data_IF_100248528502
#
_entry.id   IF_100248528502
#
_cell.length_a   1.000
_cell.length_b   1.000
_cell.length_c   1.000
_cell.angle_alpha   90.00
_cell.angle_beta   90.00
_cell.angle_gamma   90.00
#
_symmetry.space_group_name_H-M   'P 1'
#
loop_
_entity.id
_entity.type
_entity.pdbx_description
1 polymer ?
#
# COMPACT_ATOMS: atom_id res chain seq x y z
N UNK A 1 5.53 -14.76 -2.12
CA UNK A 1 4.29 -15.09 -3.43
C UNK A 1 3.47 -16.04 -3.06
N UNK A 2 3.88 -17.60 -2.61
CA UNK A 2 2.92 -18.37 -1.87
C UNK A 2 1.52 -17.87 -0.99
N UNK A 3 2.34 -16.98 0.16
CA UNK A 3 0.96 -15.99 0.50
C UNK A 3 0.62 -15.61 0.27
N UNK A 4 0.74 -15.42 -0.60
CA UNK A 4 0.06 -13.94 -1.57
C UNK A 4 -1.32 -14.86 -2.50
N UNK A 5 -0.91 -16.25 -3.11
CA UNK A 5 -1.55 -16.83 -3.25
C UNK A 5 -2.55 -17.61 -2.85
N UNK A 6 -2.16 -18.10 -1.52
CA UNK A 6 -3.24 -18.15 -0.06
C UNK A 6 -4.58 -17.29 0.34
N UNK A 7 -3.75 -15.96 -0.37
CA UNK A 7 -4.73 -15.30 0.49
C UNK A 7 -5.79 -14.68 -1.41
N UNK A 8 -5.40 -14.69 -2.18
CA UNK A 8 -5.73 -14.53 -3.45
C UNK A 8 -7.03 -15.76 -3.98
N UNK A 9 -6.67 -16.68 -3.13
CA UNK A 9 -7.56 -18.33 -3.65
C UNK A 9 -7.48 -18.29 -5.00
N UNK A 10 -6.55 -18.14 -6.02
CA UNK A 10 -7.02 -18.34 -7.59
C UNK A 10 -7.96 -19.55 -7.99
N UNK A 11 -8.79 -19.52 -8.39
CA UNK A 11 -9.56 -20.84 -9.02
C UNK A 11 -10.71 -21.05 -7.99
N UNK A 12 -11.23 -20.53 -6.89
CA UNK A 12 -12.10 -21.25 -5.91
C UNK A 12 -13.12 -20.24 -5.64
N UNK A 13 -13.65 -19.30 -6.60
CA UNK A 13 -14.45 -18.75 -6.86
C UNK A 13 -14.45 -17.93 -8.24
N UNK A 14 -15.81 -17.38 -8.87
CA UNK A 14 -15.84 -16.30 -10.25
C UNK A 14 -14.56 -15.40 -10.29
N UNK A 15 -14.25 -15.95 -11.82
CA UNK A 15 -13.18 -15.05 -11.84
C UNK A 15 -13.44 -14.27 -12.43
N UNK A 16 -13.26 -12.73 -11.58
CA UNK A 16 -13.90 -11.20 -11.63
C UNK A 16 -12.71 -10.96 -12.47
N UNK A 17 -13.53 -10.02 -13.57
CA UNK A 17 -12.42 -8.98 -14.00
C UNK A 17 -11.35 -8.16 -13.42
N UNK A 18 -11.79 -7.98 -11.76
CA UNK A 18 -11.56 -7.07 -11.53
C UNK A 18 -9.94 -7.49 -10.45
N UNK A 19 -9.22 -9.17 -11.13
CA UNK A 19 -8.23 -9.19 -10.85
C UNK A 19 -6.98 -8.45 -11.66
N UNK A 20 -7.80 -8.09 -12.80
CA UNK A 20 -6.01 -7.53 -13.74
C UNK A 20 -6.00 -6.12 -13.02
N UNK A 21 -7.15 -5.16 -12.60
CA UNK A 21 -6.69 -4.06 -11.37
C UNK A 21 -5.61 -4.16 -10.63
N UNK A 22 -5.84 -5.31 -9.81
CA UNK A 22 -4.89 -5.71 -9.07
C UNK A 22 -3.30 -5.82 -9.20
N UNK A 23 -3.16 -6.63 -10.27
CA UNK A 23 -1.61 -6.65 -11.32
C UNK A 23 -1.05 -5.57 -11.72
N UNK A 24 -2.53 -4.51 -12.18
CA UNK A 24 -1.69 -3.49 -13.23
C UNK A 24 -1.55 -2.30 -11.89
N UNK A 25 -2.35 -2.45 -10.34
CA UNK A 25 -1.73 -1.77 -9.48
C UNK A 25 -0.56 -1.86 -9.02
N UNK A 26 -0.06 -3.08 -8.77
CA UNK A 26 0.93 -3.80 -8.29
C UNK A 26 2.28 -3.21 -8.88
N UNK A 27 1.85 -3.54 -10.50
CA UNK A 27 2.87 -2.90 -11.35
C UNK A 27 3.30 -1.24 -11.73
N UNK A 28 2.31 -0.89 -11.27
CA UNK A 28 2.03 0.84 -11.05
C UNK A 28 3.13 1.24 -9.86
N UNK A 29 2.45 0.55 -8.82
CA UNK A 29 3.26 0.56 -7.37
C UNK A 29 4.55 0.20 -7.23
N UNK A 30 5.17 -0.82 -8.11
CA UNK A 30 6.43 -1.23 -8.30
C UNK A 30 7.28 -0.27 -9.27
N UNK A 31 6.70 0.24 -10.17
CA UNK A 31 7.15 1.09 -11.55
C UNK A 31 7.51 2.83 -10.26
N UNK A 32 6.94 2.78 -9.71
CA UNK A 32 6.73 4.05 -8.65
C UNK A 32 8.19 4.27 -8.02
N UNK A 33 7.79 3.02 -6.94
CA UNK A 33 8.71 2.89 -6.02
C UNK A 33 10.44 2.63 -6.63
N UNK A 34 10.01 1.98 -7.94
CA UNK A 34 11.82 1.90 -9.16
C UNK A 34 12.00 3.63 -9.10
N UNK A 35 11.33 4.32 -9.76
CA UNK A 35 11.42 5.61 -9.87
C UNK A 35 11.90 6.93 -9.20
N UNK A 36 11.28 6.46 -7.78
CA UNK A 36 11.27 7.33 -6.79
C UNK A 36 12.54 6.69 -6.16
N UNK A 37 13.41 5.53 -6.23
CA UNK A 37 14.25 5.40 -5.39
C UNK A 37 15.59 5.83 -7.06
N UNK A 38 15.59 5.58 -8.42
CA UNK A 38 16.24 6.19 -9.38
C UNK A 38 16.55 7.95 -9.18
N UNK A 39 15.28 8.38 -8.77
CA UNK A 39 15.83 10.34 -8.38
C UNK A 39 16.48 10.53 -7.40
N UNK A 40 16.19 9.41 -6.23
CA UNK A 40 16.42 9.73 -4.65
C UNK A 40 17.91 10.83 -4.44
N UNK A 41 18.25 11.52 -4.17
CA UNK A 41 18.72 12.40 -3.97
C UNK A 41 19.41 13.74 -5.11
N UNK A 42 18.11 13.28 -6.10
CA UNK A 42 18.51 14.50 -7.31
C UNK A 42 17.41 15.42 -7.10
N UNK A 43 16.14 14.92 -6.56
CA UNK A 43 15.02 15.87 -6.29
C UNK A 43 14.52 15.71 -4.63
N UNK A 44 14.09 16.89 -4.05
CA UNK A 44 13.41 16.45 -2.56
C UNK A 44 12.22 15.78 -3.03
N UNK A 45 12.15 15.20 -2.14
CA UNK A 45 11.18 14.18 -1.27
C UNK A 45 9.16 15.04 -1.45
N UNK A 46 9.34 16.33 -1.44
CA UNK A 46 8.50 16.63 -1.01
C UNK A 46 7.57 17.02 -2.55
N UNK A 47 8.99 17.15 -3.40
CA UNK A 47 8.10 18.03 -5.21
C UNK A 47 7.77 16.08 -5.35
N UNK A 48 8.56 15.42 -5.41
CA UNK A 48 8.05 13.80 -5.78
C UNK A 48 6.67 13.62 -5.52
N UNK A 49 6.31 13.59 -4.15
CA UNK A 49 5.08 13.27 -3.02
C UNK A 49 4.16 14.95 -4.01
N UNK A 50 4.12 15.81 -3.90
CA UNK A 50 2.80 16.75 -4.06
C UNK A 50 2.89 16.67 -6.20
N UNK A 51 4.06 16.03 -6.60
CA UNK A 51 3.72 15.94 -7.88
C UNK A 51 2.50 14.48 -7.86
N UNK A 52 3.34 13.39 -7.74
CA UNK A 52 2.49 12.26 -7.41
C UNK A 52 0.70 12.26 -6.83
N UNK A 53 0.63 13.20 -6.36
CA UNK A 53 -0.52 13.69 -5.41
C UNK A 53 -1.68 14.78 -6.72
N UNK A 54 -0.67 15.33 -7.18
CA UNK A 54 -1.56 16.17 -8.32
C UNK A 54 -1.67 15.24 -9.42
N UNK A 55 -0.77 14.43 -9.83
CA UNK A 55 -0.70 13.68 -10.83
C UNK A 55 -2.10 12.67 -10.24
N UNK A 56 -2.26 11.78 -9.44
CA UNK A 56 -3.43 11.03 -8.87
C UNK A 56 -4.61 11.67 -8.54
N UNK A 57 -4.22 13.36 -8.32
CA UNK A 57 -5.90 13.88 -8.26
C UNK A 57 -5.77 13.88 -9.93
N UNK A 58 -5.77 14.54 -10.83
CA UNK A 58 -5.89 14.86 -12.18
C UNK A 58 -6.27 13.64 -12.99
N UNK A 59 -5.60 12.36 -12.74
CA UNK A 59 -6.04 11.14 -12.83
C UNK A 59 -7.46 10.83 -12.43
N UNK A 60 -7.78 10.97 -11.24
CA UNK A 60 -8.80 10.70 -10.97
C UNK A 60 -9.74 10.99 -10.67
N UNK A 61 -10.04 12.47 -10.82
CA UNK A 61 -11.07 13.43 -11.36
C UNK A 61 -12.19 12.81 -12.20
N UNK A 62 -12.00 12.29 -13.21
CA UNK A 62 -13.08 12.06 -14.05
C UNK A 62 -13.80 10.72 -13.65
N UNK A 63 -13.34 9.97 -12.98
CA UNK A 63 -13.71 8.53 -12.02
C UNK A 63 -14.57 9.30 -11.11
N UNK A 64 -13.79 10.10 -10.49
CA UNK A 64 -14.94 10.88 -9.30
C UNK A 64 -15.72 11.80 -9.47
N UNK A 65 -16.02 12.56 -10.42
CA UNK A 65 -16.81 13.23 -11.08
C UNK A 65 -17.90 12.59 -11.52
N UNK A 66 -17.63 11.51 -12.22
CA UNK A 66 -18.32 10.12 -13.02
C UNK A 66 -19.52 9.32 -11.93
N UNK A 67 -18.60 8.97 -10.22
CA UNK A 67 -19.59 8.51 -9.32
C UNK A 67 -19.32 9.19 -8.14
N UNK A 68 -19.95 10.54 -8.53
CA UNK A 68 -20.02 11.60 -7.76
C UNK A 68 -21.07 11.63 -6.08
N UNK A 69 -21.10 11.49 -5.11
CA UNK A 69 -22.19 11.59 -4.22
C UNK A 69 -21.59 12.64 -3.03
N UNK A 70 -22.93 13.55 -3.02
CA UNK A 70 -22.21 14.99 -2.29
C UNK A 70 -22.54 14.28 -0.84
N UNK A 71 -21.41 14.51 0.13
CA UNK A 71 -21.24 14.24 1.55
C UNK A 71 -22.75 14.60 2.15
N UNK A 72 -23.81 14.35 3.06
CA UNK A 72 -24.80 14.81 3.79
C UNK A 72 -24.31 14.86 5.40
N UNK A 73 -23.49 14.02 5.74
CA UNK A 73 -23.13 14.26 7.04
C UNK A 73 -22.11 15.16 7.29
N UNK A 74 -22.03 15.58 8.35
CA UNK A 74 -20.43 16.25 8.85
C UNK A 74 -19.46 15.24 9.25
N UNK A 75 -20.19 14.24 9.43
CA UNK A 75 -18.75 12.93 10.44
C UNK A 75 -18.25 12.82 8.20
N UNK A 76 -19.24 12.37 7.10
CA UNK A 76 -18.30 11.71 5.91
C UNK A 76 -17.37 13.31 5.47
N UNK A 77 -17.43 14.67 6.03
CA UNK A 77 -16.81 15.76 5.73
C UNK A 77 -15.22 15.17 6.24
N UNK A 78 -15.40 15.11 7.62
CA UNK A 78 -14.11 15.21 8.67
C UNK A 78 -13.33 13.92 7.66
N UNK A 79 -13.98 12.73 7.90
CA UNK A 79 -13.97 11.83 7.56
C UNK A 79 -13.03 11.55 5.96
N UNK A 80 -13.52 12.36 5.06
CA UNK A 80 -12.45 12.94 3.68
C UNK A 80 -11.54 13.61 4.10
N UNK A 81 -11.40 14.45 4.66
CA UNK A 81 -10.69 15.44 5.66
C UNK A 81 -9.37 14.91 5.74
N UNK A 82 -9.71 13.48 7.03
CA UNK A 82 -8.71 13.05 7.61
C UNK A 82 -8.57 12.20 6.83
N UNK A 83 -8.84 11.58 5.84
CA UNK A 83 -8.62 10.26 4.79
C UNK A 83 -7.33 11.11 4.06
N UNK A 84 -7.39 12.18 3.40
CA UNK A 84 -6.58 13.09 2.79
C UNK A 84 -5.42 13.46 3.65
N UNK A 85 -5.42 13.84 4.44
CA UNK A 85 -4.38 14.56 5.00
C UNK A 85 -4.01 13.01 5.62
N UNK A 86 -4.50 12.08 6.00
CA UNK A 86 -3.40 10.84 6.47
C UNK A 86 -2.70 10.04 4.85
N UNK A 87 -3.39 9.97 4.07
CA UNK A 87 -2.79 9.26 2.74
C UNK A 87 -1.45 10.75 2.17
N UNK A 88 -1.44 11.92 2.44
CA UNK A 88 -0.75 12.65 1.84
C UNK A 88 0.56 12.28 3.30
N UNK A 89 0.40 12.49 4.49
CA UNK A 89 1.42 12.34 5.30
C UNK A 89 1.97 11.08 5.10
N UNK A 90 1.14 9.82 5.14
CA UNK A 90 1.31 8.33 4.57
C UNK A 90 2.89 8.24 3.51
N UNK A 91 2.00 8.90 2.17
CA UNK A 91 3.14 8.93 0.95
C UNK A 91 4.21 10.01 1.12
N UNK A 92 4.49 11.01 2.04
CA UNK A 92 5.79 11.83 2.08
C UNK A 92 6.87 11.06 3.27
N UNK A 93 6.03 10.41 4.24
CA UNK A 93 6.68 9.29 4.91
C UNK A 93 7.26 8.06 3.97
N UNK A 94 6.58 7.48 3.50
CA UNK A 94 6.80 6.95 2.57
C UNK A 94 8.17 7.25 1.73
N UNK A 95 7.70 7.72 0.62
CA UNK A 95 9.11 8.59 -0.25
C UNK A 95 9.72 8.92 0.68
N UNK A 96 10.51 9.64 1.91
CA UNK A 96 11.18 10.11 2.44
C UNK A 96 12.21 7.95 2.84
N UNK A 97 10.83 7.46 3.66
CA UNK A 97 11.56 6.34 4.14
C UNK A 97 12.68 5.64 2.30
N UNK A 98 12.11 5.42 1.69
CA UNK A 98 12.91 4.84 0.37
C UNK A 98 14.04 5.76 -0.84
N UNK A 99 13.85 7.51 0.12
CA UNK A 99 14.45 8.43 -0.31
C UNK A 99 16.16 8.11 0.68
N UNK A 100 15.78 7.64 1.91
CA UNK A 100 16.81 7.81 3.02
C UNK A 100 17.38 6.45 3.09
N UNK A 101 16.64 5.33 2.80
CA UNK A 101 16.68 3.99 3.85
C UNK A 101 17.08 2.99 2.35
N UNK A 102 17.56 1.78 2.71
CA UNK A 102 18.08 0.63 1.08
C UNK A 102 16.61 0.19 0.64
N UNK A 103 15.84 -0.04 -0.16
CA UNK A 103 14.65 -0.75 -0.48
C UNK A 103 14.12 -1.84 -0.17
N UNK A 104 15.05 -2.42 0.20
CA UNK A 104 15.48 -3.79 0.79
C UNK A 104 15.22 -3.96 2.52
N UNK A 105 15.29 -3.29 2.68
CA UNK A 105 15.05 -3.09 4.56
C UNK A 105 14.02 -1.91 4.68
N UNK A 106 13.02 -1.71 4.16
CA UNK A 106 12.20 -0.69 3.50
C UNK A 106 10.82 -1.88 3.52
N UNK A 107 11.12 -2.42 2.85
CA UNK A 107 10.22 -3.67 1.88
C UNK A 107 9.25 -3.90 3.13
N UNK A 108 10.01 -4.47 4.52
CA UNK A 108 9.54 -5.55 5.36
C UNK A 108 8.39 -4.36 6.49
N UNK A 109 8.90 -3.44 6.00
CA UNK A 109 7.59 -2.68 7.20
C UNK A 109 6.42 -2.22 6.28
N UNK A 110 6.87 -2.46 5.10
CA UNK A 110 5.11 -2.32 3.96
C UNK A 110 4.29 -3.46 4.54
N UNK A 111 4.17 -4.67 5.26
CA UNK A 111 4.10 -5.79 5.44
C UNK A 111 3.52 -5.62 6.95
N UNK A 112 3.50 -4.44 7.55
CA UNK A 112 2.96 -4.45 9.27
C UNK A 112 1.67 -3.69 8.33
N UNK A 113 1.43 -2.87 7.39
CA UNK A 113 -0.10 -2.45 6.39
C UNK A 113 -1.11 -3.50 7.06
N UNK A 114 -0.64 -4.81 6.29
CA UNK A 114 -1.59 -6.32 6.52
C UNK A 114 -2.33 -6.30 7.73
N UNK A 115 -1.48 -5.91 9.07
CA UNK A 115 -1.60 -6.33 10.87
C UNK A 115 -2.11 -4.89 10.80
N UNK A 116 -2.23 -3.74 10.15
CA UNK A 116 -2.84 -2.42 9.99
C UNK A 116 -4.36 -2.62 9.37
N UNK A 117 -4.17 -3.18 8.15
CA UNK A 117 -5.44 -3.47 7.91
C UNK A 117 -6.32 -4.70 8.69
N UNK A 118 -5.94 -5.82 9.12
CA UNK A 118 -7.13 -6.68 10.02
C UNK A 118 -7.32 -5.82 11.14
N UNK A 119 -6.25 -5.07 11.56
CA UNK A 119 -7.12 -4.76 13.00
C UNK A 119 -8.17 -3.76 12.73
N UNK A 120 -7.38 -2.06 12.14
CA UNK A 120 -8.76 -1.31 11.68
C UNK A 120 -9.99 -2.12 10.79
N UNK A 121 -9.59 -3.12 10.02
CA UNK A 121 -10.78 -3.58 9.62
C UNK A 121 -11.74 -4.22 10.54
N UNK A 122 -11.60 -4.90 11.48
CA UNK A 122 -12.00 -5.22 12.89
C UNK A 122 -12.80 -4.35 13.50
N UNK A 123 -11.91 -3.52 13.91
CA UNK A 123 -12.17 -2.06 14.88
C UNK A 123 -13.10 -1.06 14.20
N UNK A 124 -13.32 -1.25 12.77
CA UNK A 124 -14.08 0.13 12.43
C UNK A 124 -15.62 -0.46 12.05
N UNK A 125 -15.19 -1.65 10.92
CA UNK A 125 -16.23 -2.66 10.57
C UNK A 125 -16.74 -4.06 10.84
N UNK A 126 -16.13 -4.77 12.44
CA UNK A 126 -16.52 -5.88 12.93
C UNK A 126 -16.24 -6.55 11.79
N UNK A 127 -15.43 -6.30 11.48
CA UNK A 127 -15.25 -7.74 10.09
C UNK A 127 -13.65 -8.05 10.20
N UNK A 128 -13.89 -9.60 10.24
CA UNK A 128 -12.63 -10.47 10.72
C UNK A 128 -11.75 -11.14 9.47
N UNK A 129 -10.93 -10.97 9.51
CA UNK A 129 -10.35 -11.47 7.94
C UNK A 129 -10.51 -13.26 8.56
N UNK A 130 -10.50 -13.97 6.95
CA UNK A 130 -10.90 -15.31 7.07
C UNK A 130 -10.00 -15.89 7.30
N UNK A 131 -9.88 -17.05 7.95
CA UNK A 131 -8.42 -18.07 8.41
C UNK A 131 -7.62 -18.55 7.25
N UNK A 132 -7.96 -18.17 5.99
CA UNK A 132 -7.05 -18.32 4.99
C UNK A 132 -6.39 -16.87 4.89
N UNK A 133 -6.53 -16.05 4.83
CA UNK A 133 -6.31 -14.81 4.55
C UNK A 133 -5.35 -14.68 6.09
N UNK A 134 -5.44 -14.90 7.67
CA UNK A 134 -4.87 -15.41 8.06
C UNK A 134 -3.84 -16.08 8.09
N UNK A 135 -3.73 -17.09 7.46
CA UNK A 135 -2.40 -18.16 7.41
C UNK A 135 -1.79 -17.15 6.13
N UNK A 136 -2.05 -16.83 5.24
CA UNK A 136 -1.75 -16.61 3.86
C UNK A 136 -0.97 -14.72 3.93
N UNK A 137 -1.51 -14.00 4.95
CA UNK A 137 -0.80 -12.92 5.71
C UNK A 137 0.23 -13.57 7.23
N UNK A 138 0.42 -14.30 7.68
CA UNK A 138 1.55 -15.21 8.71
C UNK A 138 2.49 -15.28 7.65
N UNK A 139 2.51 -16.06 6.43
CA UNK A 139 3.13 -16.83 5.21
C UNK A 139 4.21 -15.29 5.11
N UNK A 140 3.42 -14.44 4.95
CA UNK A 140 3.81 -13.07 3.82
C UNK A 140 4.95 -12.47 5.02
N UNK A 141 4.59 -12.32 6.49
CA UNK A 141 4.87 -11.57 7.46
C UNK A 141 5.94 -12.23 8.07
N UNK A 142 5.82 -13.77 7.79
CA UNK A 142 7.42 -14.40 8.08
C UNK A 142 8.29 -14.53 7.19
N UNK A 143 7.64 -14.78 5.70
CA UNK A 143 9.13 -13.99 4.89
C UNK A 143 9.81 -12.82 4.67
N UNK A 144 8.86 -12.05 5.25
CA UNK A 144 9.55 -10.18 5.16
C UNK A 144 10.90 -10.37 6.32
N UNK A 145 10.20 -11.12 7.83
CA UNK A 145 10.87 -11.29 8.93
C UNK A 145 12.58 -12.19 8.49
N UNK A 146 12.36 -13.20 7.24
CA UNK A 146 12.94 -13.76 6.95
C UNK A 146 13.90 -13.05 6.09
N UNK A 147 13.90 -12.20 5.31
CA UNK A 147 14.27 -11.54 4.53
C UNK A 147 14.91 -10.61 5.46
N UNK A 148 14.38 -9.94 5.94
CA UNK A 148 15.32 -8.61 6.54
C UNK A 148 16.47 -9.13 7.74
N UNK A 149 16.15 -10.39 8.27
CA UNK A 149 16.92 -10.79 9.08
C UNK A 149 18.09 -11.66 8.45
N UNK A 150 17.42 -11.91 6.98
CA UNK A 150 19.44 -12.75 6.21
C UNK A 150 19.96 -12.02 5.35
N UNK A 151 19.70 -10.31 5.36
CA UNK A 151 20.20 -9.14 4.94
C UNK A 151 21.22 -8.35 6.37
N UNK A 152 20.52 -8.24 7.62
CA UNK A 152 21.47 -8.06 8.28
C UNK A 152 22.60 -9.02 8.61
N UNK A 153 22.66 -10.03 8.53
CA UNK A 153 23.42 -11.32 9.04
C UNK A 153 24.67 -10.82 7.77
N UNK A 154 24.14 -11.00 6.40
CA UNK A 154 24.94 -10.77 5.22
C UNK A 154 25.77 -9.60 5.45
N UNK A 155 25.17 -8.40 5.58
CA UNK A 155 25.80 -7.46 5.96
C UNK A 155 26.70 -6.99 7.48
N UNK A 156 26.73 -8.02 8.18
CA UNK A 156 27.58 -8.22 9.44
C UNK A 156 28.78 -8.89 9.20
N UNK A 157 28.95 -9.76 8.07
CA UNK A 157 30.18 -10.41 7.27
C UNK A 157 30.89 -9.82 5.87
#
# INVERSE_FOLDING_TARGET
FIGALVVIRPGFGATSPYILFFVASTGCSTFYALLTRKYAGRENAEVSASIAALVGTVAAAPLAYSAWETPTETLDVVLMCALGLFAALGHYFFTMAFQRGPAAVISPFSYGQLVGAAVFGYLLFEHLPDRWTLVGAAIIMASGIYIAHRERVRRAV
#
